data_IF_173331146264
#
_entry.id   IF_173331146264
#
_cell.length_a   1.000
_cell.length_b   1.000
_cell.length_c   1.000
_cell.angle_alpha   90.00
_cell.angle_beta   90.00
_cell.angle_gamma   90.00
#
_symmetry.space_group_name_H-M   'P 1'
#
loop_
_entity.id
_entity.type
_entity.pdbx_description
1 polymer ?
#
# COMPACT_ATOMS: atom_id res chain seq x y z
N UNK A 1 -19.85 -4.13 8.58
CA UNK A 1 -18.42 -3.45 8.40
C UNK A 1 -17.75 -4.19 9.24
N UNK A 2 -17.08 -4.72 9.16
CA UNK A 2 -15.86 -4.95 9.71
C UNK A 2 -14.67 -4.11 10.71
N UNK A 3 -15.19 -3.47 12.27
CA UNK A 3 -13.89 -2.99 12.92
C UNK A 3 -12.66 -3.00 12.52
N UNK A 4 -12.19 -1.53 12.60
CA UNK A 4 -10.28 -1.82 12.44
C UNK A 4 -10.17 -2.37 13.74
N UNK A 5 -9.53 -3.69 13.62
CA UNK A 5 -8.89 -4.25 14.97
C UNK A 5 -7.55 -3.17 15.04
N UNK A 6 -7.38 -2.73 16.19
CA UNK A 6 -7.04 -1.80 16.70
C UNK A 6 -5.27 -2.19 16.49
N UNK A 7 -4.28 -0.95 16.15
CA UNK A 7 -3.42 -1.20 15.30
C UNK A 7 -2.32 -2.16 16.31
N UNK A 8 -1.84 -2.99 16.28
CA UNK A 8 -0.54 -4.30 16.69
C UNK A 8 0.33 -3.07 17.66
N UNK A 9 0.34 -2.66 19.11
CA UNK A 9 1.59 -2.73 19.74
C UNK A 9 2.47 -2.48 19.15
N UNK A 10 3.54 -1.15 18.88
CA UNK A 10 5.00 -1.06 17.90
C UNK A 10 5.58 -2.36 18.81
N UNK A 11 5.98 -2.82 20.16
CA UNK A 11 6.73 -3.48 20.93
C UNK A 11 6.49 -4.88 20.59
N UNK A 12 5.00 -5.70 19.81
CA UNK A 12 4.79 -6.76 19.05
C UNK A 12 5.87 -7.14 17.96
N UNK A 13 5.66 -5.66 17.31
CA UNK A 13 6.02 -5.11 15.86
C UNK A 13 8.07 -5.62 15.98
N UNK A 14 8.65 -6.30 16.50
CA UNK A 14 9.89 -6.30 16.79
C UNK A 14 11.12 -5.46 15.29
N UNK A 15 10.12 -5.52 13.96
CA UNK A 15 11.30 -5.10 12.87
C UNK A 15 10.60 -3.53 12.71
N UNK A 16 9.63 -3.36 13.01
CA UNK A 16 8.63 -2.09 13.02
C UNK A 16 9.55 -1.34 13.79
N UNK A 17 10.20 -1.90 15.71
CA UNK A 17 10.68 -0.96 16.09
C UNK A 17 12.14 -0.66 15.96
N UNK A 18 12.80 -1.63 15.27
CA UNK A 18 13.86 -1.36 14.46
C UNK A 18 13.88 -0.14 14.04
N UNK A 19 13.15 -0.26 12.55
CA UNK A 19 12.92 0.95 12.05
C UNK A 19 12.73 2.50 12.67
N UNK A 20 11.50 2.23 13.76
CA UNK A 20 11.01 3.44 14.90
C UNK A 20 12.47 3.83 14.90
N UNK A 21 12.92 3.10 15.86
CA UNK A 21 14.47 3.43 16.58
C UNK A 21 15.60 4.49 16.19
N UNK A 22 15.61 3.74 14.49
CA UNK A 22 16.56 4.06 13.50
C UNK A 22 15.81 5.36 13.09
N UNK A 23 14.78 5.99 13.24
CA UNK A 23 14.46 7.48 12.15
C UNK A 23 14.40 7.91 13.77
N UNK A 24 14.34 7.69 14.20
CA UNK A 24 14.02 8.33 15.85
C UNK A 24 15.72 8.77 16.14
N UNK A 25 16.48 8.41 15.85
CA UNK A 25 18.08 8.70 15.90
C UNK A 25 18.50 9.42 14.79
N UNK A 26 18.53 9.04 13.61
CA UNK A 26 18.64 9.45 12.05
C UNK A 26 18.14 10.75 12.35
N UNK A 27 17.09 11.35 12.20
CA UNK A 27 16.53 12.42 12.09
C UNK A 27 17.29 13.26 12.96
N UNK A 28 17.80 13.21 14.08
CA UNK A 28 18.69 14.52 14.80
C UNK A 28 20.00 14.32 14.37
N UNK A 29 20.33 13.05 13.59
CA UNK A 29 22.07 12.90 12.91
C UNK A 29 22.10 13.92 11.97
N UNK A 30 20.80 13.72 11.05
CA UNK A 30 21.07 14.48 10.16
C UNK A 30 21.47 15.90 9.77
N UNK A 31 20.47 16.70 10.78
CA UNK A 31 20.90 18.11 10.94
C UNK A 31 22.05 18.15 11.70
N UNK A 32 22.53 17.80 12.18
CA UNK A 32 23.82 17.56 13.57
C UNK A 32 24.82 17.71 12.72
N UNK A 33 24.76 16.62 11.98
CA UNK A 33 26.32 16.09 11.19
C UNK A 33 26.00 16.03 9.77
N UNK A 34 25.09 15.58 8.85
CA UNK A 34 25.51 15.41 7.32
C UNK A 34 24.72 16.47 6.50
N UNK A 35 23.37 17.02 7.09
CA UNK A 35 23.38 18.53 6.68
C UNK A 35 23.92 19.71 7.12
N UNK A 36 24.81 19.65 7.88
CA UNK A 36 25.25 20.74 9.02
C UNK A 36 26.27 22.24 8.11
N UNK A 37 27.06 21.17 7.13
CA UNK A 37 27.66 22.18 6.01
C UNK A 37 26.70 22.65 4.96
N UNK A 38 25.08 22.55 4.83
CA UNK A 38 24.63 23.07 3.77
C UNK A 38 23.43 24.05 4.83
N UNK A 39 23.24 23.96 6.01
CA UNK A 39 22.32 24.79 6.91
C UNK A 39 22.92 25.92 6.98
N UNK A 40 21.90 27.02 7.12
CA UNK A 40 22.35 28.43 7.44
C UNK A 40 22.56 28.75 8.43
N UNK A 41 24.12 29.72 9.29
CA UNK A 41 24.20 29.71 10.05
C UNK A 41 23.60 29.86 11.66
N UNK A 42 22.45 30.49 10.95
CA UNK A 42 21.70 30.37 12.49
C UNK A 42 20.82 28.83 12.99
N UNK A 43 20.76 28.11 12.13
CA UNK A 43 20.66 26.50 12.77
C UNK A 43 21.84 25.38 12.90
N UNK A 44 23.09 26.21 12.98
CA UNK A 44 24.67 25.15 12.98
C UNK A 44 24.40 26.19 14.90
N UNK A 45 24.36 24.69 15.45
CA UNK A 45 24.73 24.87 16.96
C UNK A 45 26.11 24.59 17.32
N UNK A 46 26.58 24.75 18.46
CA UNK A 46 28.18 24.49 19.05
C UNK A 46 27.99 23.14 19.23
N UNK A 47 27.17 22.48 19.37
CA UNK A 47 27.00 21.06 19.44
C UNK A 47 27.00 20.49 17.98
N UNK A 48 26.53 21.37 17.03
CA UNK A 48 26.99 20.14 15.54
C UNK A 48 28.49 20.78 15.20
N UNK A 49 28.96 21.38 15.42
CA UNK A 49 30.56 22.03 15.51
C UNK A 49 31.30 20.70 15.70
N UNK A 50 31.08 20.74 17.17
CA UNK A 50 32.41 19.85 18.21
C UNK A 50 31.70 18.27 17.90
N UNK A 51 30.31 17.58 17.48
CA UNK A 51 30.69 16.32 16.66
C UNK A 51 30.92 16.38 15.31
N UNK A 52 30.70 16.89 14.38
CA UNK A 52 31.08 17.12 13.37
C UNK A 52 32.73 17.71 13.79
N UNK A 53 33.79 18.18 14.27
CA UNK A 53 35.12 18.37 14.51
C UNK A 53 35.43 16.53 14.91
N UNK A 54 34.73 16.07 15.96
CA UNK A 54 35.03 14.81 16.65
C UNK A 54 35.04 13.47 15.60
N UNK A 55 33.86 13.73 14.88
CA UNK A 55 33.66 12.61 13.70
C UNK A 55 34.79 12.89 12.73
N UNK A 56 35.33 14.29 11.97
CA UNK A 56 36.47 14.28 11.03
C UNK A 56 37.51 13.47 11.46
N UNK A 57 38.22 14.15 13.12
CA UNK A 57 39.27 13.72 13.53
C UNK A 57 39.37 12.30 13.91
N UNK A 58 37.79 11.55 13.96
CA UNK A 58 37.92 10.37 14.02
C UNK A 58 37.96 9.16 12.88
N UNK A 59 37.74 9.57 12.01
CA UNK A 59 36.79 8.92 10.71
C UNK A 59 37.78 9.40 9.16
N UNK A 60 38.33 10.65 9.35
CA UNK A 60 39.27 11.41 8.19
C UNK A 60 37.90 11.18 7.23
N UNK A 61 36.96 11.37 6.96
CA UNK A 61 36.13 11.50 5.98
C UNK A 61 35.59 12.25 5.36
N UNK A 62 36.47 12.18 3.85
CA UNK A 62 36.67 13.40 2.96
C UNK A 62 35.82 14.38 2.80
N UNK A 63 34.15 13.25 2.78
CA UNK A 63 32.82 14.10 2.21
C UNK A 63 32.81 15.06 3.44
N UNK A 64 33.55 15.11 4.52
CA UNK A 64 33.48 16.31 5.46
C UNK A 64 34.66 17.20 5.99
N UNK A 65 35.69 16.90 5.31
CA UNK A 65 36.92 17.52 5.50
C UNK A 65 36.84 18.80 4.25
N UNK A 66 36.39 18.69 3.09
CA UNK A 66 36.75 18.99 2.23
C UNK A 66 35.06 19.76 1.77
N UNK A 67 34.96 20.64 0.91
CA UNK A 67 33.91 21.23 0.68
C UNK A 67 33.41 20.22 -0.31
N UNK A 68 31.77 20.21 0.21
CA UNK A 68 31.23 18.57 -0.74
C UNK A 68 31.58 18.41 -2.15
N UNK A 69 31.88 17.59 -2.78
CA UNK A 69 31.67 17.41 -4.12
C UNK A 69 29.98 17.39 -4.83
N UNK A 70 29.62 18.01 -5.65
CA UNK A 70 28.41 18.41 -6.53
C UNK A 70 27.98 17.14 -6.10
N UNK A 71 28.23 16.02 -6.80
CA UNK A 71 27.17 14.89 -6.38
C UNK A 71 26.62 14.32 -5.15
N UNK A 72 28.09 14.89 -4.46
CA UNK A 72 27.64 14.51 -2.57
C UNK A 72 26.80 15.57 -2.25
N UNK A 73 26.74 16.60 -2.49
CA UNK A 73 26.24 17.74 -2.07
C UNK A 73 24.56 17.45 -2.64
N UNK A 74 24.25 17.03 -3.56
CA UNK A 74 23.08 15.96 -3.64
C UNK A 74 22.56 14.98 -3.33
N UNK A 75 22.90 14.29 -2.77
CA UNK A 75 22.74 13.39 -1.68
C UNK A 75 22.75 14.36 -0.31
N UNK A 76 23.40 15.11 0.05
CA UNK A 76 23.10 15.63 1.71
C UNK A 76 21.73 16.34 1.38
N UNK A 77 21.46 17.03 0.30
CA UNK A 77 20.09 17.71 -0.42
C UNK A 77 19.39 16.83 -0.19
N UNK A 78 19.28 15.25 -0.81
CA UNK A 78 18.05 14.09 -1.11
C UNK A 78 17.99 13.82 0.51
N UNK A 79 19.30 14.00 1.74
CA UNK A 79 18.81 14.18 2.98
C UNK A 79 17.68 14.69 3.31
N UNK A 80 18.21 15.86 3.46
CA UNK A 80 17.29 17.36 4.15
C UNK A 80 16.22 17.00 3.42
N UNK A 81 15.61 17.22 2.24
CA UNK A 81 14.45 17.46 1.51
C UNK A 81 13.57 16.09 1.44
N UNK A 82 13.95 15.06 1.40
CA UNK A 82 13.48 13.92 1.03
C UNK A 82 13.60 12.74 2.25
N UNK A 83 14.75 12.29 3.02
CA UNK A 83 14.99 11.31 3.78
C UNK A 83 14.13 12.12 5.51
N UNK A 84 14.44 13.55 5.44
CA UNK A 84 13.84 14.28 6.81
C UNK A 84 12.24 13.95 6.56
N UNK A 85 11.50 13.93 6.06
CA UNK A 85 10.28 14.30 5.50
C UNK A 85 9.58 12.93 5.87
N UNK A 86 10.31 12.03 5.26
CA UNK A 86 9.99 10.81 5.28
C UNK A 86 9.80 10.35 6.76
N UNK A 87 10.93 10.66 6.94
CA UNK A 87 11.40 9.76 8.30
C UNK A 87 10.67 10.32 9.37
N UNK A 88 10.29 11.69 9.35
CA UNK A 88 9.29 12.25 10.34
C UNK A 88 7.94 11.74 10.17
N UNK A 89 7.60 11.52 8.78
CA UNK A 89 6.13 10.59 8.67
C UNK A 89 6.36 9.13 9.18
N UNK A 90 6.86 8.58 8.94
CA UNK A 90 7.42 7.25 9.20
C UNK A 90 7.58 6.71 10.75
N UNK A 91 7.86 7.95 11.64
CA UNK A 91 7.55 7.70 13.14
C UNK A 91 6.35 7.42 13.19
N UNK A 92 5.60 8.67 12.98
CA UNK A 92 4.02 8.54 12.82
C UNK A 92 3.04 7.29 12.17
N UNK A 93 3.77 7.24 11.13
CA UNK A 93 3.26 6.02 10.43
C UNK A 93 3.89 4.73 10.53
N UNK A 94 4.51 4.16 11.10
CA UNK A 94 4.85 3.36 12.22
C UNK A 94 4.01 2.88 13.58
N UNK A 95 4.12 3.84 14.16
CA UNK A 95 3.55 4.05 15.72
C UNK A 95 2.04 3.60 15.24
N UNK A 96 1.67 4.19 14.21
CA UNK A 96 -0.49 3.95 13.98
C UNK A 96 -0.26 2.85 13.31
N UNK A 97 0.70 2.21 12.87
CA UNK A 97 0.72 0.90 11.82
C UNK A 97 -0.29 1.57 10.04
N UNK A 98 0.13 2.20 9.65
CA UNK A 98 -0.11 3.09 8.91
C UNK A 98 0.09 1.87 7.33
N UNK A 99 -1.20 1.53 6.40
CA UNK A 99 -1.02 0.60 5.32
C UNK A 99 -0.38 0.87 4.27
N UNK A 100 0.27 2.68 3.98
CA UNK A 100 1.27 2.97 3.15
C UNK A 100 2.56 3.22 3.94
N UNK A 101 2.82 3.05 4.99
CA UNK A 101 4.25 2.47 5.39
C UNK A 101 5.00 1.91 4.37
N UNK A 102 4.99 0.72 4.04
CA UNK A 102 5.54 -0.12 3.19
C UNK A 102 5.83 0.25 1.31
N UNK A 103 4.98 1.20 1.14
CA UNK A 103 5.11 1.92 -0.11
C UNK A 103 6.54 3.50 0.23
N UNK A 104 6.60 3.77 1.25
CA UNK A 104 7.68 4.92 1.27
C UNK A 104 8.88 4.23 2.05
N UNK A 105 8.41 3.13 3.16
CA UNK A 105 10.05 2.82 3.56
C UNK A 105 10.68 2.12 2.31
N UNK A 106 10.19 1.53 1.60
CA UNK A 106 10.47 1.24 0.09
C UNK A 106 11.53 1.95 -0.55
N UNK A 107 10.89 3.18 -0.65
CA UNK A 107 11.49 4.19 -1.56
C UNK A 107 12.93 5.01 -0.80
N UNK A 108 12.95 4.96 0.30
CA UNK A 108 13.24 5.35 1.89
C UNK A 108 14.98 4.61 1.62
N UNK A 109 14.54 3.27 1.90
CA UNK A 109 15.38 1.92 2.20
C UNK A 109 16.50 2.00 0.53
N UNK A 110 15.53 1.73 -0.46
CA UNK A 110 16.10 1.97 -1.58
C UNK A 110 17.59 2.71 -1.79
N UNK A 111 16.65 3.91 -2.19
CA UNK A 111 17.44 5.22 -2.03
C UNK A 111 18.77 5.22 -1.22
N UNK A 112 18.19 5.11 0.46
CA UNK A 112 19.69 5.11 1.76
C UNK A 112 20.07 4.24 1.14
N UNK A 113 20.22 3.02 0.83
CA UNK A 113 21.39 2.15 -0.16
C UNK A 113 21.76 2.44 -0.60
N UNK A 114 21.64 2.81 -2.18
CA UNK A 114 21.88 3.57 -3.32
C UNK A 114 23.15 4.51 -2.97
N UNK A 115 22.40 5.85 -2.57
CA UNK A 115 23.81 6.72 -1.82
C UNK A 115 24.64 6.12 -0.90
N UNK A 116 24.31 5.48 0.34
CA UNK A 116 25.51 5.05 1.29
C UNK A 116 26.44 4.03 0.40
N UNK A 117 25.99 3.16 -0.53
CA UNK A 117 26.83 2.44 -1.22
C UNK A 117 27.80 3.01 -2.64
N UNK A 118 26.97 3.87 -2.79
CA UNK A 118 28.35 4.93 -3.91
C UNK A 118 29.07 5.67 -2.50
N UNK A 119 28.98 6.14 -1.58
CA UNK A 119 29.59 6.67 -0.78
C UNK A 119 30.81 5.61 -0.28
N UNK A 120 30.17 4.51 0.14
CA UNK A 120 30.85 3.17 0.30
C UNK A 120 32.19 2.73 -0.87
N UNK A 121 31.80 2.86 -2.17
CA UNK A 121 32.29 2.70 -3.46
C UNK A 121 33.25 3.56 -3.24
N UNK A 122 33.18 5.06 -3.56
CA UNK A 122 33.92 6.22 -3.15
C UNK A 122 35.15 6.02 -1.96
N UNK A 123 35.02 5.86 -0.98
CA UNK A 123 35.90 5.27 0.21
C UNK A 123 37.01 4.55 -0.18
N UNK A 124 36.39 3.24 -0.78
CA UNK A 124 37.36 2.19 -1.18
C UNK A 124 38.12 2.83 -2.46
N UNK A 125 37.91 4.00 -3.25
CA UNK A 125 38.63 4.18 -4.49
C UNK A 125 39.55 5.31 -3.90
N UNK A 126 40.07 5.91 -2.92
CA UNK A 126 40.48 6.92 -2.08
C UNK A 126 41.91 6.62 -1.95
N UNK A 127 42.90 6.79 -2.74
CA UNK A 127 44.28 6.65 -2.88
C UNK A 127 45.44 7.15 -1.36
N UNK A 128 44.54 8.04 -0.88
CA UNK A 128 45.37 8.55 0.48
C UNK A 128 44.92 8.33 1.55
N UNK A 129 44.73 7.16 1.59
CA UNK A 129 44.03 7.10 2.89
C UNK A 129 44.56 5.34 3.20
N UNK A 130 44.87 4.82 4.48
CA UNK A 130 45.12 3.51 4.70
C UNK A 130 44.08 2.82 4.57
N UNK A 131 44.48 1.32 4.57
CA UNK A 131 43.44 0.33 4.69
C UNK A 131 42.65 -0.11 5.84
N UNK A 132 43.24 0.53 7.01
CA UNK A 132 42.99 0.89 8.29
C UNK A 132 41.85 1.98 8.51
N UNK A 133 41.90 3.08 7.96
CA UNK A 133 40.68 4.11 7.91
C UNK A 133 39.90 3.87 6.95
N UNK A 134 40.24 2.96 6.10
CA UNK A 134 38.67 2.74 4.85
C UNK A 134 37.64 1.93 6.00
N UNK A 135 38.80 0.81 6.22
CA UNK A 135 37.71 -0.08 7.41
C UNK A 135 36.76 0.74 8.48
N UNK A 136 37.20 1.83 9.40
CA UNK A 136 37.07 2.12 10.05
C UNK A 136 36.04 3.19 9.97
N UNK A 137 35.92 3.64 8.24
CA UNK A 137 34.52 4.47 8.31
C UNK A 137 33.82 3.38 7.11
N UNK A 138 34.05 2.55 6.72
CA UNK A 138 33.27 1.42 6.36
C UNK A 138 32.08 0.65 7.57
N UNK A 139 33.07 0.81 8.32
CA UNK A 139 32.04 -0.25 9.97
C UNK A 139 31.35 0.52 10.49
N UNK A 140 31.07 2.40 9.90
CA UNK A 140 30.02 3.17 10.05
C UNK A 140 29.36 3.25 9.36
N UNK A 141 29.59 3.00 7.76
CA UNK A 141 28.44 3.01 6.83
C UNK A 141 27.90 1.80 6.25
N UNK A 142 28.64 1.14 6.73
CA UNK A 142 28.04 -0.62 6.45
C UNK A 142 26.93 -0.85 6.87
N UNK A 143 26.72 -0.40 8.15
CA UNK A 143 25.63 -0.95 8.78
C UNK A 143 24.35 -0.29 8.17
N UNK A 144 24.50 1.69 8.10
CA UNK A 144 23.71 1.66 6.87
C UNK A 144 23.02 1.59 5.74
N UNK A 145 24.19 0.81 5.26
CA UNK A 145 23.35 0.21 3.16
C UNK A 145 22.84 -1.07 4.13
N UNK A 146 23.23 -1.77 4.71
CA UNK A 146 22.60 -3.32 5.27
C UNK A 146 21.37 -3.56 5.77
N UNK A 147 21.51 -2.21 6.35
CA UNK A 147 19.88 -1.40 7.04
C UNK A 147 18.92 -1.27 6.04
N UNK A 148 19.14 -0.44 5.06
CA UNK A 148 18.25 0.27 4.08
C UNK A 148 18.39 -0.90 3.04
N UNK A 149 19.12 -1.69 2.70
CA UNK A 149 18.69 -3.09 1.83
C UNK A 149 17.51 -3.58 2.53
N UNK A 150 17.81 -4.54 3.84
CA UNK A 150 17.17 -4.96 4.41
C UNK A 150 15.69 -4.61 4.91
N UNK A 151 15.44 -3.29 4.52
CA UNK A 151 14.06 -1.93 4.95
C UNK A 151 13.52 -2.34 3.57
N UNK A 152 14.34 -2.02 2.57
CA UNK A 152 13.97 -1.96 0.89
C UNK A 152 13.32 -3.65 0.67
N UNK A 153 13.92 -4.84 0.86
CA UNK A 153 13.99 -5.94 0.55
C UNK A 153 12.50 -6.41 1.53
N UNK A 154 12.55 -5.78 2.63
CA UNK A 154 10.75 -6.00 3.97
C UNK A 154 10.00 -5.37 3.15
N UNK A 155 10.07 -4.45 3.05
CA UNK A 155 8.91 -3.67 2.48
C UNK A 155 8.48 -4.02 1.06
N UNK A 156 9.32 -4.75 0.08
CA UNK A 156 9.26 -4.88 -0.99
C UNK A 156 8.07 -6.23 -0.75
N UNK A 157 8.43 -7.00 -0.06
CA UNK A 157 7.49 -8.54 0.27
C UNK A 157 6.60 -8.20 1.07
N UNK A 158 6.22 -7.51 2.43
CA UNK A 158 5.09 -6.83 2.85
C UNK A 158 4.45 -6.55 1.88
N UNK A 159 4.43 -5.40 0.94
CA UNK A 159 4.05 -5.02 -0.63
C UNK A 159 3.10 -6.09 -1.67
N UNK A 160 4.35 -6.62 -2.20
CA UNK A 160 3.87 -7.92 -2.89
C UNK A 160 2.96 -9.41 -2.21
N UNK A 161 2.71 -9.29 -0.99
CA UNK A 161 1.98 -10.22 -0.06
C UNK A 161 1.26 -9.67 -0.15
N UNK A 162 0.59 -8.16 0.07
CA UNK A 162 -0.67 -7.48 0.37
C UNK A 162 -1.02 -7.38 -1.22
N UNK A 163 -0.43 -7.49 -2.24
CA UNK A 163 -1.06 -7.28 -3.52
C UNK A 163 -1.80 -8.43 -3.79
N UNK A 164 -0.91 -9.48 -3.79
CA UNK A 164 -1.10 -10.82 -4.32
C UNK A 164 -2.55 -11.43 -3.75
N UNK A 165 -3.05 -10.86 -2.61
CA UNK A 165 -3.75 -11.46 -1.72
C UNK A 165 -5.26 -10.70 -1.82
N UNK A 166 -4.98 -9.18 -2.19
CA UNK A 166 -6.20 -8.34 -2.90
C UNK A 166 -6.43 -8.86 -4.68
N UNK A 167 -5.32 -9.80 -5.36
CA UNK A 167 -6.07 -9.91 -7.03
C UNK A 167 -6.57 -11.07 -6.13
N UNK A 168 -6.18 -12.53 -5.35
CA UNK A 168 -6.96 -13.38 -5.63
C UNK A 168 -8.56 -13.22 -4.99
N UNK A 169 -8.67 -12.04 -3.96
CA UNK A 169 -9.76 -11.84 -2.95
C UNK A 169 -10.92 -11.18 -4.40
N UNK A 170 -10.06 -10.47 -5.71
CA UNK A 170 -10.97 -9.87 -6.79
C UNK A 170 -11.45 -10.36 -7.87
N UNK A 171 -10.80 -11.50 -7.97
CA UNK A 171 -10.67 -13.22 -9.17
C UNK A 171 -11.72 -13.83 -8.44
N UNK A 172 -11.75 -14.34 -6.90
CA UNK A 172 -12.79 -14.66 -6.45
C UNK A 172 -14.02 -14.06 -6.46
N UNK A 173 -14.23 -12.45 -5.83
CA UNK A 173 -15.50 -11.93 -6.55
C UNK A 173 -15.93 -11.53 -7.51
N UNK A 174 -15.02 -11.93 -8.67
CA UNK A 174 -15.57 -12.27 -10.46
C UNK A 174 -16.30 -13.34 -10.53
N UNK A 175 -15.67 -14.28 -10.01
CA UNK A 175 -16.15 -15.66 -10.46
C UNK A 175 -17.29 -16.05 -9.62
N UNK A 176 -17.81 -15.34 -8.41
CA UNK A 176 -18.60 -15.69 -7.73
C UNK A 176 -19.68 -14.30 -8.41
N UNK A 177 -19.65 -13.43 -8.89
CA UNK A 177 -20.49 -12.46 -9.60
C UNK A 177 -21.17 -13.17 -11.14
N UNK A 178 -20.05 -14.25 -11.70
CA UNK A 178 -20.72 -14.85 -13.35
C UNK A 178 -21.10 -15.96 -12.74
N UNK A 179 -21.19 -16.69 -11.85
CA UNK A 179 -21.68 -17.90 -11.20
C UNK A 179 -23.37 -17.37 -10.82
N UNK A 180 -23.30 -16.18 -10.06
CA UNK A 180 -24.76 -15.81 -9.78
C UNK A 180 -25.47 -15.04 -10.96
N UNK A 181 -24.84 -14.70 -11.84
CA UNK A 181 -25.84 -14.03 -12.83
C UNK A 181 -25.94 -14.79 -13.98
N UNK A 182 -24.94 -16.18 -14.13
CA UNK A 182 -25.60 -17.56 -14.67
C UNK A 182 -26.65 -18.43 -13.99
N UNK A 183 -26.54 -18.38 -12.92
CA UNK A 183 -28.00 -18.97 -12.19
C UNK A 183 -29.22 -18.44 -12.46
N UNK A 184 -29.09 -16.69 -12.25
CA UNK A 184 -30.45 -15.94 -12.23
C UNK A 184 -30.51 -16.10 -14.20
N UNK A 185 -30.17 -16.34 -14.88
CA UNK A 185 -30.27 -16.53 -16.41
C UNK A 185 -30.63 -17.70 -16.33
N UNK A 186 -30.99 -18.64 -15.77
CA UNK A 186 -30.90 -20.27 -15.76
C UNK A 186 -32.98 -19.95 -14.95
N UNK A 187 -32.99 -19.47 -14.18
CA UNK A 187 -34.14 -19.02 -13.85
C UNK A 187 -35.37 -18.26 -14.26
N UNK A 188 -34.73 -17.32 -15.03
CA UNK A 188 -35.91 -16.96 -16.18
C UNK A 188 -36.76 -17.85 -17.13
N UNK A 189 -37.75 -18.46 -17.00
CA UNK A 189 -38.79 -18.66 -17.28
C UNK A 189 -38.91 -17.83 -18.62
N UNK A 190 -38.72 -18.17 -20.07
CA UNK A 190 -38.89 -17.63 -21.33
C UNK A 190 -40.23 -17.29 -21.48
N UNK A 191 -40.77 -16.16 -21.06
CA UNK A 191 -41.52 -15.20 -21.81
C UNK A 191 -40.95 -14.32 -22.31
N UNK A 192 -40.55 -15.21 -23.79
CA UNK A 192 -40.28 -14.57 -25.14
C UNK A 192 -41.92 -14.34 -25.69
N UNK A 193 -42.30 -12.53 -25.48
CA UNK A 193 -43.77 -12.53 -26.05
C UNK A 193 -42.94 -11.72 -27.47
N UNK A 194 -43.67 -12.91 -28.40
CA UNK A 194 -43.80 -12.41 -29.75
C UNK A 194 -44.32 -11.60 -30.34
N UNK A 195 -43.71 -10.20 -30.76
CA UNK A 195 -44.60 -9.18 -30.87
C UNK A 195 -44.62 -9.27 -32.44
N UNK A 196 -45.89 -10.01 -33.00
CA UNK A 196 -46.28 -9.55 -33.67
C UNK A 196 -46.43 -8.44 -34.76
N UNK A 197 -46.61 -8.04 -35.24
CA UNK A 197 -46.43 -6.80 -35.91
C UNK A 197 -47.42 -7.14 -37.05
N UNK A 198 -48.91 -6.99 -36.76
CA UNK A 198 -49.76 -6.49 -37.71
C UNK A 198 -49.88 -5.42 -38.43
N UNK A 199 -49.33 -5.52 -39.93
CA UNK A 199 -49.85 -4.45 -40.65
C UNK A 199 -50.76 -4.38 -41.12
N UNK A 200 -52.28 -3.95 -40.81
CA UNK A 200 -53.51 -3.15 -41.15
C UNK A 200 -53.07 -2.58 -42.33
N UNK A 201 -53.57 -2.60 -43.38
CA UNK A 201 -53.93 -1.84 -44.66
C UNK A 201 -54.99 -1.38 -44.80
N UNK A 202 -55.57 -0.02 -44.29
CA UNK A 202 -56.44 1.26 -44.49
C UNK A 202 -56.83 1.01 -46.03
N UNK A 203 -57.99 0.12 -46.09
CA UNK A 203 -58.74 0.47 -47.57
C UNK A 203 -60.13 0.99 -46.19
N UNK A 204 -61.32 2.20 -46.25
CA UNK A 204 -62.09 3.12 -46.89
C UNK A 204 -63.13 2.26 -45.13
N UNK A 205 -63.56 3.46 -44.21
CA UNK A 205 -65.14 3.83 -44.19
C UNK A 205 -65.97 2.84 -43.57
N UNK A 206 -66.70 3.13 -42.26
CA UNK A 206 -66.99 2.79 -41.00
C UNK A 206 -66.69 1.71 -40.53
N UNK A 207 -66.97 1.78 -39.38
CA UNK A 207 -67.44 0.82 -37.93
C UNK A 207 -66.07 0.30 -37.44
N UNK A 208 -65.42 0.90 -36.55
CA UNK A 208 -64.69 -0.17 -35.51
C UNK A 208 -64.22 0.64 -33.84
N UNK A 209 -64.96 -0.22 -32.86
CA UNK A 209 -64.53 -0.25 -31.67
C UNK A 209 -63.02 -0.41 -31.45
N UNK A 210 -62.80 -0.26 -29.70
CA UNK A 210 -62.93 -0.65 -28.38
C UNK A 210 -61.89 0.07 -27.71
N UNK A 211 -62.55 0.41 -26.37
CA UNK A 211 -61.28 0.19 -25.08
C UNK A 211 -59.73 -0.99 -24.97
N UNK A 212 -58.95 -0.36 -24.62
CA UNK A 212 -57.83 -0.79 -24.71
C UNK A 212 -58.13 -1.14 -22.70
N UNK A 213 -58.10 -3.07 -23.40
CA UNK A 213 -57.75 -3.83 -21.89
C UNK A 213 -56.49 -4.78 -22.26
N UNK A 214 -55.90 -3.97 -21.35
CA UNK A 214 -54.73 -4.96 -21.08
C UNK A 214 -54.77 -6.11 -20.48
N UNK A 215 -54.74 -7.44 -21.05
CA UNK A 215 -54.61 -8.12 -20.83
C UNK A 215 -53.46 -9.23 -20.30
N UNK A 216 -53.74 -8.97 -18.58
CA UNK A 216 -52.72 -10.04 -18.06
C UNK A 216 -52.98 -11.34 -17.83
N UNK A 217 -52.11 -12.39 -18.47
CA UNK A 217 -52.50 -13.63 -18.77
C UNK A 217 -50.89 -13.81 -17.88
N UNK A 218 -50.60 -14.05 -17.12
CA UNK A 218 -49.69 -14.60 -16.09
C UNK A 218 -49.95 -16.20 -15.80
N UNK A 219 -49.42 -17.04 -16.85
CA UNK A 219 -50.32 -18.36 -16.62
C UNK A 219 -49.14 -18.56 -15.17
N UNK A 220 -50.02 -18.56 -14.00
CA UNK A 220 -49.23 -19.42 -12.63
C UNK A 220 -50.05 -20.70 -13.16
N UNK A 221 -48.68 -21.64 -13.17
CA UNK A 221 -49.01 -22.91 -13.01
C UNK A 221 -49.26 -23.13 -11.67
N UNK A 222 -50.66 -23.16 -11.05
CA UNK A 222 -50.67 -23.72 -9.80
C UNK A 222 -51.80 -24.85 -10.07
N UNK A 223 -51.48 -26.41 -10.11
CA UNK A 223 -52.19 -27.35 -9.72
C UNK A 223 -52.03 -27.46 -8.45
N UNK A 224 -53.30 -27.59 -7.83
CA UNK A 224 -54.01 -28.14 -6.48
C UNK A 224 -53.23 -29.04 -5.70
N UNK A 225 -53.26 -29.02 -4.84
CA UNK A 225 -53.50 -29.95 -3.46
C UNK A 225 -54.84 -30.90 -3.43
N UNK A 226 -54.39 -31.89 -2.75
CA UNK A 226 -55.11 -33.23 -3.15
C UNK A 226 -55.88 -33.03 -1.50
N UNK A 227 -57.32 -32.68 -1.38
CA UNK A 227 -58.04 -32.83 -0.56
C UNK A 227 -59.48 -33.58 -1.16
N UNK A 228 -59.91 -34.54 -0.63
CA UNK A 228 -61.51 -34.99 0.19
C UNK A 228 -61.65 -36.30 0.00
N UNK A 229 -62.75 -37.08 0.97
CA UNK A 229 -63.21 -36.04 2.36
C UNK A 229 -63.27 -37.40 3.36
N UNK A 230 -63.63 -36.98 4.74
CA UNK A 230 -65.01 -36.94 5.46
C UNK A 230 -64.97 -38.42 5.93
N UNK A 231 -64.76 -39.12 6.76
CA UNK A 231 -65.67 -39.83 7.57
C UNK A 231 -65.52 -40.16 8.89
N UNK A 232 -66.95 -39.72 9.39
CA UNK A 232 -67.28 -39.86 10.94
C UNK A 232 -66.42 -40.72 12.34
N UNK A 233 -67.18 -39.90 12.84
CA UNK A 233 -66.75 -40.04 14.90
C UNK A 233 -67.33 -41.20 14.80
N UNK A 234 -67.33 -41.76 16.33
CA UNK A 234 -67.10 -41.22 17.75
C UNK A 234 -66.10 -41.88 18.54
N UNK A 235 -66.61 -41.53 19.75
CA UNK A 235 -66.15 -42.21 21.50
C UNK A 235 -64.65 -42.35 22.09
N UNK A 236 -64.93 -42.56 23.28
CA UNK A 236 -64.61 -42.98 24.39
C UNK A 236 -63.50 -43.79 24.71
N UNK A 237 -62.57 -43.26 25.78
CA UNK A 237 -62.18 -43.92 27.12
C UNK A 237 -61.10 -43.07 27.30
#
# INVERSE_FOLDING_TARGET
>A
MASPTAPASLWSRKRDLIYFSFFAIHVPIIFLVDAAPILPTALQSNLSHTLRQFYIDTYHDKFFEEPPAPWFYFFILMELFYHVPVSVWALGGLKRDDPLVPVHLLIFGLQAFLTSTVCLVEVWSWADRTVAQKQNISMLYGPYVALGAFMALDMFFRLRTRLLVKSKKESRKRKRKMKQRNGRSKLRPACACKLERVYTVLTQGRDAFPLDTCCVKCKVGSRTRYTDPIALNPAAA
#
